data_IF_100525664088
#
_entry.id   IF_100525664088
#
_cell.length_a   1.000
_cell.length_b   1.000
_cell.length_c   1.000
_cell.angle_alpha   90.00
_cell.angle_beta   90.00
_cell.angle_gamma   90.00
#
_symmetry.space_group_name_H-M   'P 1'
#
loop_
_entity.id
_entity.type
_entity.pdbx_description
1 polymer ?
#
# COMPACT_ATOMS: atom_id res chain seq x y z
N UNK A 1 17.44 46.89 11.89
CA UNK A 1 17.56 45.46 11.74
C UNK A 1 16.01 44.72 12.03
N UNK A 2 15.22 43.82 11.18
CA UNK A 2 14.45 43.54 11.49
C UNK A 2 14.69 42.53 12.10
N UNK A 3 14.10 42.28 13.03
CA UNK A 3 13.78 40.94 14.20
C UNK A 3 13.01 40.10 14.13
N UNK A 4 13.12 39.11 13.71
CA UNK A 4 11.93 37.85 13.24
C UNK A 4 11.39 37.56 14.56
N UNK A 5 10.27 37.26 14.86
CA UNK A 5 9.71 36.55 16.12
C UNK A 5 10.07 35.43 16.08
N UNK A 6 10.90 34.89 17.13
CA UNK A 6 11.63 33.89 17.63
C UNK A 6 10.37 32.86 17.93
N UNK A 7 9.76 32.10 17.25
CA UNK A 7 9.03 30.56 18.13
C UNK A 7 9.66 30.13 19.01
N UNK A 8 8.99 30.38 20.36
CA UNK A 8 9.54 29.79 21.46
C UNK A 8 8.17 29.06 21.97
N UNK A 9 9.03 27.71 22.42
CA UNK A 9 8.14 26.57 22.91
C UNK A 9 7.21 26.99 24.06
N UNK A 10 5.80 26.86 24.18
CA UNK A 10 5.32 26.58 25.36
C UNK A 10 5.42 25.82 26.22
N UNK A 11 5.21 24.52 26.03
CA UNK A 11 5.92 23.30 26.40
C UNK A 11 6.54 21.96 25.23
N UNK A 12 6.82 21.01 26.39
CA UNK A 12 7.32 20.06 25.50
C UNK A 12 7.77 18.64 26.37
N UNK A 13 7.25 17.27 26.00
CA UNK A 13 7.37 16.47 26.96
C UNK A 13 7.56 15.10 25.81
N UNK A 14 8.52 14.11 25.95
CA UNK A 14 8.84 13.16 25.02
C UNK A 14 7.66 12.13 25.12
N UNK A 15 7.77 10.90 24.24
CA UNK A 15 6.98 10.33 24.58
C UNK A 15 6.82 9.23 25.20
N UNK A 16 8.28 8.95 25.86
CA UNK A 16 8.72 8.28 26.80
C UNK A 16 8.17 8.63 28.12
N UNK A 17 8.18 10.27 28.55
CA UNK A 17 7.85 10.86 29.66
C UNK A 17 6.34 10.65 29.61
N UNK A 18 5.73 11.43 28.48
CA UNK A 18 4.18 10.91 28.34
C UNK A 18 3.73 9.74 28.53
N UNK A 19 4.06 8.46 28.15
CA UNK A 19 3.37 7.17 28.42
C UNK A 19 4.20 6.93 29.87
N UNK A 20 4.69 7.57 30.19
CA UNK A 20 5.16 6.79 31.75
C UNK A 20 4.21 7.68 32.52
N UNK A 21 3.84 8.52 32.56
CA UNK A 21 2.84 9.31 32.95
C UNK A 21 1.20 8.41 33.45
N UNK A 22 1.04 7.60 32.78
CA UNK A 22 0.13 6.72 33.18
C UNK A 22 -0.17 5.35 34.05
N UNK A 23 1.07 5.90 34.27
CA UNK A 23 1.73 4.84 35.70
C UNK A 23 1.68 3.19 36.03
N UNK A 24 1.95 2.71 34.66
CA UNK A 24 2.05 1.20 34.91
C UNK A 24 1.31 0.19 34.46
N UNK A 25 -0.32 1.34 33.84
CA UNK A 25 -1.58 0.57 33.19
C UNK A 25 -0.76 1.11 31.70
N UNK A 26 0.09 0.88 31.03
CA UNK A 26 0.54 0.99 29.63
C UNK A 26 0.32 -0.21 29.01
N UNK A 27 -0.41 -0.61 28.14
CA UNK A 27 -0.73 -1.93 27.12
C UNK A 27 -0.48 -1.82 25.45
N UNK A 28 -0.09 -2.47 24.65
CA UNK A 28 0.03 -1.65 23.37
C UNK A 28 0.08 -3.46 22.71
N UNK A 29 -0.46 -3.34 21.43
CA UNK A 29 -0.31 -4.32 20.40
C UNK A 29 0.78 -4.42 18.81
N UNK A 30 1.31 -5.09 18.47
CA UNK A 30 1.96 -5.06 17.09
C UNK A 30 2.50 -6.01 16.98
N UNK A 31 2.72 -6.33 15.67
CA UNK A 31 2.89 -7.58 14.74
C UNK A 31 4.53 -8.10 14.62
N UNK A 32 4.96 -7.06 15.29
CA UNK A 32 7.06 -6.64 15.67
C UNK A 32 7.47 -6.67 16.49
N UNK A 33 6.65 -6.25 17.68
CA UNK A 33 7.24 -6.15 18.93
C UNK A 33 8.42 -7.08 19.35
N UNK A 34 8.79 -8.39 19.18
CA UNK A 34 9.67 -9.38 19.81
C UNK A 34 10.86 -9.10 19.61
N UNK A 35 11.40 -8.43 18.49
CA UNK A 35 12.77 -7.93 18.12
C UNK A 35 13.27 -7.00 19.01
N UNK A 36 12.16 -6.06 19.67
CA UNK A 36 12.45 -5.10 20.51
C UNK A 36 12.04 -5.35 21.95
N UNK A 37 11.74 -6.14 22.70
CA UNK A 37 11.42 -6.55 23.79
C UNK A 37 12.12 -5.97 25.07
N UNK A 38 13.88 -5.97 24.72
CA UNK A 38 14.41 -4.91 25.72
C UNK A 38 14.19 -3.91 25.73
N UNK A 39 13.85 -2.76 24.49
CA UNK A 39 13.54 -1.90 24.75
C UNK A 39 12.47 -1.32 25.14
N UNK A 40 11.22 -2.30 25.20
CA UNK A 40 9.85 -2.01 26.05
C UNK A 40 10.44 -2.64 27.29
N UNK A 41 10.55 -3.13 27.58
CA UNK A 41 11.03 -3.62 29.19
C UNK A 41 11.44 -2.45 30.30
N UNK A 42 13.37 -2.07 29.34
CA UNK A 42 13.65 -0.84 29.90
C UNK A 42 13.49 0.59 29.81
N UNK A 43 12.28 1.13 29.20
CA UNK A 43 12.23 1.95 28.99
C UNK A 43 10.46 2.29 29.31
N UNK A 44 9.83 0.98 29.46
CA UNK A 44 8.34 1.28 29.37
C UNK A 44 7.86 -0.10 31.17
N UNK A 45 8.63 -0.70 31.22
CA UNK A 45 8.10 -1.98 32.11
C UNK A 45 7.68 -2.51 31.54
N UNK A 46 7.35 -2.66 30.15
CA UNK A 46 6.71 -3.78 29.42
C UNK A 46 6.64 -4.77 28.76
N UNK A 47 6.03 -6.12 29.63
CA UNK A 47 6.64 -7.24 28.95
C UNK A 47 6.32 -7.50 27.51
N UNK A 48 6.71 -8.36 26.35
CA UNK A 48 6.24 -8.83 24.88
C UNK A 48 5.88 -10.03 24.90
N UNK A 49 4.67 -10.31 24.85
CA UNK A 49 4.18 -11.50 24.88
C UNK A 49 4.00 -11.79 23.26
N UNK A 50 4.24 -12.94 22.74
CA UNK A 50 4.26 -13.52 21.44
C UNK A 50 2.93 -14.05 20.98
N UNK A 51 1.77 -14.19 20.16
CA UNK A 51 0.50 -14.74 20.34
C UNK A 51 0.57 -15.14 19.39
N UNK A 52 0.33 -16.55 19.23
CA UNK A 52 0.05 -17.85 17.75
C UNK A 52 -0.96 -17.10 16.84
N UNK A 53 -0.44 -17.42 15.57
CA UNK A 53 -1.09 -16.66 14.78
C UNK A 53 -2.75 -17.68 14.25
N UNK A 54 -4.09 -17.22 14.19
CA UNK A 54 -4.83 -18.08 13.82
C UNK A 54 -4.65 -19.59 12.91
N UNK A 55 -3.69 -18.75 12.02
CA UNK A 55 -3.96 -19.75 11.12
C UNK A 55 -2.06 -20.57 10.79
N UNK A 56 -1.66 -21.17 10.43
CA UNK A 56 -0.39 -21.31 9.82
C UNK A 56 -0.16 -20.38 8.98
N UNK A 57 1.13 -19.71 8.75
CA UNK A 57 1.30 -18.88 8.47
C UNK A 57 2.27 -19.72 6.62
N UNK A 58 1.88 -19.47 5.83
CA UNK A 58 2.03 -20.17 4.41
C UNK A 58 3.13 -19.22 3.07
N UNK A 59 3.22 -17.59 4.00
CA UNK A 59 3.92 -17.00 3.17
C UNK A 59 5.25 -17.22 3.60
N UNK A 60 6.01 -17.21 2.03
CA UNK A 60 7.32 -17.03 1.55
C UNK A 60 7.87 -16.06 1.23
N UNK A 61 8.91 -15.71 2.35
CA UNK A 61 10.06 -14.54 1.91
C UNK A 61 11.02 -14.35 1.73
N UNK A 62 11.33 -14.15 0.42
CA UNK A 62 12.51 -14.18 -0.67
C UNK A 62 13.59 -13.36 -0.28
N UNK A 63 14.54 -13.69 -0.91
CA UNK A 63 16.12 -13.39 -0.64
C UNK A 63 16.10 -11.82 -1.24
N UNK A 64 16.70 -10.73 -0.38
CA UNK A 64 16.96 -9.41 -1.06
C UNK A 64 17.69 -9.80 -1.94
N UNK A 65 17.17 -9.14 -3.16
CA UNK A 65 18.21 -9.06 -4.74
C UNK A 65 18.90 -7.48 -4.63
N UNK A 66 20.18 -7.52 -5.27
CA UNK A 66 20.98 -6.29 -5.02
C UNK A 66 21.01 -6.28 -6.16
N UNK A 67 20.72 -4.54 -6.78
CA UNK A 67 21.05 -4.47 -8.31
C UNK A 67 22.24 -2.67 -8.38
N UNK A 68 23.25 -3.21 -9.18
CA UNK A 68 23.91 -2.17 -9.66
C UNK A 68 23.78 -0.94 -9.39
N UNK A 69 22.74 -0.62 -9.42
CA UNK A 69 22.33 1.08 -9.50
C UNK A 69 20.53 0.73 -9.65
N UNK A 70 20.32 2.31 -9.13
CA UNK A 70 18.82 2.30 -8.83
C UNK A 70 18.15 2.91 -10.06
N UNK A 71 18.61 2.69 -11.81
CA UNK A 71 17.57 2.86 -12.12
C UNK A 71 17.52 1.28 -12.88
N UNK A 72 18.52 0.32 -12.71
CA UNK A 72 18.36 -1.10 -12.94
C UNK A 72 16.97 -1.75 -11.89
N UNK A 73 17.59 -1.62 -10.94
CA UNK A 73 16.43 -2.00 -9.56
C UNK A 73 15.18 -1.23 -9.65
N UNK A 74 14.84 -0.40 -10.66
CA UNK A 74 13.45 0.22 -11.05
C UNK A 74 13.08 -0.31 -12.38
N UNK A 75 14.07 -0.52 -13.31
CA UNK A 75 13.27 -1.79 -14.34
C UNK A 75 13.44 -3.39 -13.77
N UNK A 76 14.31 -3.50 -13.14
CA UNK A 76 13.81 -5.21 -12.78
C UNK A 76 12.65 -5.36 -12.29
N UNK A 77 12.30 -4.23 -10.96
CA UNK A 77 11.09 -4.00 -10.29
C UNK A 77 9.63 -3.91 -11.45
N UNK A 78 10.00 -3.56 -12.47
CA UNK A 78 8.75 -3.23 -12.77
C UNK A 78 8.50 -4.46 -14.32
N UNK A 79 9.69 -5.15 -14.33
CA UNK A 79 9.30 -6.30 -15.03
C UNK A 79 9.44 -7.93 -13.90
N UNK A 80 8.96 -7.68 -12.90
CA UNK A 80 8.92 -8.55 -11.96
C UNK A 80 7.11 -8.24 -11.53
N UNK A 81 6.44 -7.06 -11.54
CA UNK A 81 5.38 -6.55 -11.87
C UNK A 81 4.96 -6.93 -13.17
N UNK A 82 5.13 -6.83 -14.23
CA UNK A 82 4.84 -7.44 -15.43
C UNK A 82 4.63 -8.91 -15.13
N UNK A 83 5.78 -9.48 -14.92
CA UNK A 83 5.41 -10.91 -15.21
C UNK A 83 4.97 -11.52 -13.77
N UNK A 84 4.42 -10.96 -13.24
CA UNK A 84 3.61 -11.38 -11.59
C UNK A 84 1.99 -11.13 -12.53
N UNK A 85 1.53 -9.84 -12.93
CA UNK A 85 0.55 -9.12 -13.66
C UNK A 85 0.30 -10.24 -14.56
N UNK A 86 0.91 -10.48 -15.59
CA UNK A 86 0.25 -11.50 -16.30
C UNK A 86 -0.18 -12.99 -15.55
N UNK A 87 0.27 -12.93 -14.34
CA UNK A 87 -0.38 -14.50 -14.09
C UNK A 87 -1.52 -13.93 -13.30
N UNK A 88 -2.01 -12.62 -13.31
CA UNK A 88 -3.35 -12.52 -12.55
C UNK A 88 -2.98 -12.03 -10.67
N UNK A 89 -1.52 -12.33 -10.46
CA UNK A 89 -1.46 -11.85 -8.98
C UNK A 89 -1.97 -10.68 -8.34
N UNK A 90 -2.25 -10.27 -7.59
CA UNK A 90 -2.34 -8.85 -6.88
C UNK A 90 -0.74 -8.62 -6.29
N UNK A 91 -0.70 -7.23 -6.86
CA UNK A 91 0.72 -6.67 -6.14
C UNK A 91 0.88 -5.68 -5.72
N UNK A 92 1.69 -5.67 -4.32
CA UNK A 92 1.72 -4.11 -3.36
C UNK A 92 3.11 -4.07 -3.60
N UNK A 93 3.41 -2.77 -4.35
CA UNK A 93 5.19 -2.51 -4.83
C UNK A 93 4.97 -0.86 -3.20
N UNK A 94 5.78 -1.30 -2.48
CA UNK A 94 6.30 -0.49 -1.27
C UNK A 94 7.88 0.30 -1.85
N UNK A 95 7.76 1.83 -1.61
CA UNK A 95 8.93 2.80 -1.67
C UNK A 95 9.13 3.26 -0.93
N UNK A 96 10.10 4.22 -0.51
CA UNK A 96 10.02 5.27 0.63
C UNK A 96 9.83 6.41 0.36
N UNK A 97 10.16 7.12 -0.80
CA UNK A 97 9.56 8.64 -1.54
C UNK A 97 8.71 8.49 -2.90
N UNK A 98 8.01 9.55 -2.64
CA UNK A 98 7.21 9.68 -3.65
C UNK A 98 7.57 10.04 -5.03
N UNK A 99 8.74 10.65 -5.36
CA UNK A 99 9.49 10.46 -6.31
C UNK A 99 9.74 9.06 -7.35
N UNK A 100 9.97 7.96 -5.80
CA UNK A 100 10.65 6.43 -6.31
C UNK A 100 8.81 6.34 -6.77
N UNK A 101 7.71 6.14 -5.82
CA UNK A 101 6.28 5.95 -6.61
C UNK A 101 5.91 5.99 -8.18
N UNK A 102 6.66 7.61 -8.07
CA UNK A 102 6.28 8.20 -9.83
C UNK A 102 7.20 7.72 -10.55
N UNK A 103 8.25 7.25 -10.44
CA UNK A 103 9.28 6.86 -11.08
C UNK A 103 8.84 5.27 -11.53
N UNK A 104 8.61 4.10 -10.29
CA UNK A 104 8.15 3.33 -10.89
C UNK A 104 6.74 3.44 -12.06
N UNK A 105 5.87 4.08 -11.26
CA UNK A 105 4.44 4.21 -12.58
C UNK A 105 4.79 5.38 -13.58
N UNK A 106 5.76 5.92 -14.29
CA UNK A 106 6.22 6.00 -15.18
C UNK A 106 6.78 5.36 -16.15
N UNK A 107 7.70 4.15 -15.79
CA UNK A 107 8.06 3.03 -16.25
C UNK A 107 7.17 1.82 -16.95
N UNK A 108 5.67 1.50 -15.73
CA UNK A 108 5.17 1.14 -15.99
C UNK A 108 3.84 1.21 -17.22
N UNK A 109 3.51 2.88 -17.38
CA UNK A 109 2.97 3.34 -18.22
C UNK A 109 4.12 3.00 -19.42
N UNK A 110 5.40 3.41 -19.49
CA UNK A 110 6.12 3.01 -20.94
C UNK A 110 6.24 1.93 -21.41
N UNK A 111 5.49 1.02 -20.27
CA UNK A 111 5.13 -0.17 -20.71
C UNK A 111 4.17 -0.60 -21.99
N UNK A 112 3.10 0.27 -22.04
CA UNK A 112 1.59 0.57 -23.02
C UNK A 112 2.83 0.87 -24.24
N UNK A 113 3.39 1.69 -24.57
CA UNK A 113 4.26 2.13 -25.40
C UNK A 113 5.39 0.61 -26.76
N UNK A 114 5.50 -0.15 -25.75
CA UNK A 114 6.49 -1.21 -26.22
C UNK A 114 5.57 -2.34 -27.31
N UNK A 115 5.98 -2.70 -27.84
CA UNK A 115 5.55 -3.50 -29.01
C UNK A 115 5.23 -4.67 -28.42
N UNK A 116 3.56 -5.26 -28.39
CA UNK A 116 3.03 -6.52 -28.31
C UNK A 116 4.30 -7.79 -28.15
N UNK A 117 4.46 -7.85 -29.64
CA UNK A 117 5.25 -8.65 -30.06
C UNK A 117 6.80 -9.20 -28.92
N UNK A 118 7.23 -8.33 -28.44
CA UNK A 118 8.05 -7.85 -27.89
C UNK A 118 7.86 -8.23 -26.02
N UNK A 119 6.57 -7.62 -25.58
CA UNK A 119 5.81 -8.18 -24.28
C UNK A 119 5.99 -9.63 -24.06
N UNK A 120 5.08 -10.19 -25.43
CA UNK A 120 5.23 -11.57 -25.23
C UNK A 120 5.90 -12.18 -25.86
N UNK A 121 7.40 -12.19 -26.29
CA UNK A 121 8.63 -12.87 -25.67
C UNK A 121 9.29 -12.83 -24.52
N UNK A 122 9.08 -11.33 -23.71
CA UNK A 122 9.57 -10.90 -22.84
C UNK A 122 8.80 -11.89 -21.42
N UNK A 123 7.37 -12.26 -21.82
CA UNK A 123 6.86 -13.31 -20.85
C UNK A 123 6.86 -14.36 -20.88
N UNK A 124 7.35 -14.83 -22.32
CA UNK A 124 7.70 -16.19 -22.22
C UNK A 124 8.78 -16.82 -21.86
N UNK A 125 10.31 -15.45 -21.73
CA UNK A 125 11.43 -15.82 -21.26
C UNK A 125 11.62 -16.34 -19.97
N UNK A 126 10.36 -15.11 -19.23
CA UNK A 126 9.83 -15.48 -17.73
C UNK A 126 9.35 -16.47 -17.43
N UNK A 127 9.33 -17.01 -18.14
CA UNK A 127 7.65 -18.38 -17.69
C UNK A 127 6.34 -17.37 -17.03
N UNK A 128 6.10 -16.72 -17.65
CA UNK A 128 4.92 -15.81 -17.60
C UNK A 128 3.91 -16.48 -18.67
N UNK A 129 2.33 -16.38 -18.52
CA UNK A 129 1.56 -15.79 -19.81
C UNK A 129 1.47 -14.71 -20.53
N UNK A 130 1.28 -14.77 -21.93
CA UNK A 130 1.61 -14.32 -22.64
C UNK A 130 0.03 -12.64 -21.91
N UNK A 131 0.46 -11.41 -22.00
CA UNK A 131 -0.40 -10.46 -21.40
C UNK A 131 -1.60 -10.36 -22.25
N UNK A 132 -3.04 -10.26 -21.81
CA UNK A 132 -4.41 -9.72 -22.18
C UNK A 132 -3.97 -8.51 -22.74
N UNK A 133 -5.19 -9.28 -24.35
CA UNK A 133 -5.45 -7.87 -25.10
C UNK A 133 -5.69 -6.54 -24.97
N UNK A 134 -5.27 -5.73 -24.30
CA UNK A 134 -5.77 -4.20 -23.91
C UNK A 134 -4.80 -3.80 -22.83
N UNK A 135 -4.09 -4.93 -22.28
CA UNK A 135 -3.49 -4.32 -20.82
C UNK A 135 -2.78 -3.04 -20.77
N UNK A 136 -3.50 -1.74 -20.78
CA UNK A 136 -2.89 -0.90 -19.81
C UNK A 136 -2.84 -1.26 -18.15
N UNK A 137 -1.40 -1.05 -18.15
CA UNK A 137 -1.01 -2.01 -16.69
C UNK A 137 -1.48 -0.89 -15.60
N UNK A 138 -2.84 -1.02 -15.23
CA UNK A 138 -3.48 0.08 -14.09
C UNK A 138 -2.85 -0.02 -12.94
N UNK A 139 -2.25 0.66 -12.51
CA UNK A 139 -2.19 0.67 -11.00
C UNK A 139 -2.73 2.12 -10.01
N UNK A 140 -2.40 2.14 -8.86
CA UNK A 140 -2.77 2.67 -7.94
C UNK A 140 -1.71 3.56 -7.08
N UNK A 141 -1.22 4.69 -6.63
CA UNK A 141 -0.35 5.22 -5.86
C UNK A 141 -1.25 5.63 -4.72
N UNK A 142 -0.64 5.37 -3.60
CA UNK A 142 -0.85 5.97 -2.35
C UNK A 142 0.38 6.85 -1.77
N UNK A 143 0.13 7.91 -1.22
CA UNK A 143 0.53 8.97 -0.93
C UNK A 143 0.98 9.27 0.51
N UNK A 144 0.30 8.47 1.47
CA UNK A 144 0.75 8.84 2.62
C UNK A 144 -0.15 10.17 3.37
N UNK A 145 -0.57 10.82 2.58
CA UNK A 145 -1.15 12.02 2.82
C UNK A 145 -1.86 12.20 4.09
N UNK A 146 -2.44 12.73 5.23
CA UNK A 146 -3.09 12.06 6.22
C UNK A 146 -4.49 12.61 5.55
N UNK A 147 -4.73 13.56 5.02
CA UNK A 147 -6.31 14.07 4.68
C UNK A 147 -6.85 13.09 3.38
N UNK A 148 -6.30 12.34 2.95
CA UNK A 148 -6.37 10.55 2.01
C UNK A 148 -6.65 9.63 2.85
N UNK A 149 -6.39 9.85 4.13
CA UNK A 149 -6.14 8.26 4.73
C UNK A 149 -7.21 7.53 4.96
N UNK A 150 -8.39 8.62 4.98
CA UNK A 150 -9.52 7.17 4.65
C UNK A 150 -10.04 6.21 2.98
N UNK A 151 -9.45 7.32 1.89
CA UNK A 151 -10.03 7.17 0.84
C UNK A 151 -8.20 5.96 0.29
N UNK A 152 -7.27 6.30 0.82
CA UNK A 152 -6.79 5.35 0.58
C UNK A 152 -6.35 3.66 1.12
N UNK A 153 -7.25 3.95 2.75
CA UNK A 153 -7.53 2.70 3.33
C UNK A 153 -8.87 2.14 2.36
N UNK A 154 -9.70 2.97 1.86
CA UNK A 154 -10.71 2.05 0.81
C UNK A 154 -10.26 1.30 -0.45
N UNK A 155 -8.89 1.98 -1.27
CA UNK A 155 -8.45 1.45 -1.67
C UNK A 155 -7.79 -0.11 -1.51
N UNK A 156 -6.75 0.21 -0.56
CA UNK A 156 -5.93 -0.83 -0.13
C UNK A 156 -6.69 -2.19 0.30
N UNK A 157 -8.27 -2.44 1.04
CA UNK A 157 -8.96 -2.87 0.88
C UNK A 157 -9.71 -3.83 -0.54
N UNK A 158 -8.98 -3.35 -1.70
CA UNK A 158 -9.45 -4.15 -2.66
C UNK A 158 -8.12 -3.81 -3.29
N UNK A 159 -7.12 -3.71 -2.54
CA UNK A 159 -5.71 -4.60 -3.72
C UNK A 159 -5.30 -5.99 -3.83
N UNK A 160 -6.31 -6.26 -2.78
CA UNK A 160 -6.10 -8.25 -3.12
C UNK A 160 -7.08 -8.82 -4.20
N UNK A 161 -7.59 -7.71 -5.11
CA UNK A 161 -8.56 -8.20 -5.96
C UNK A 161 -7.24 -8.45 -7.71
N UNK A 162 -7.68 -9.99 -8.30
CA UNK A 162 -6.96 -10.37 -9.33
C UNK A 162 -6.15 -9.14 -10.46
N UNK A 163 -5.09 -9.17 -10.94
CA UNK A 163 -4.53 -8.41 -11.19
C UNK A 163 -4.27 -6.51 -10.52
N UNK A 164 -4.84 -6.28 -9.85
CA UNK A 164 -4.64 -5.34 -8.85
C UNK A 164 -3.35 -4.68 -8.52
N UNK A 165 -2.53 -3.65 -9.00
CA UNK A 165 -1.56 -3.25 -8.62
C UNK A 165 -1.46 -1.93 -8.16
N UNK A 166 -0.90 -1.90 -6.76
CA UNK A 166 -0.76 -1.46 -5.68
C UNK A 166 0.71 -0.59 -5.23
N UNK A 167 0.60 0.48 -5.71
CA UNK A 167 1.90 1.36 -5.37
C UNK A 167 2.24 2.56 -3.63
N UNK A 168 2.79 1.96 -3.12
CA UNK A 168 2.41 2.43 -1.63
C UNK A 168 4.19 3.13 -1.49
N UNK A 169 3.57 4.57 -1.19
CA UNK A 169 4.91 5.39 -0.27
C UNK A 169 4.34 5.16 1.26
N UNK A 170 6.09 4.91 1.18
CA UNK A 170 6.48 4.37 3.05
C UNK A 170 5.38 3.33 3.86
N UNK A 171 4.09 3.53 4.15
CA UNK A 171 3.63 2.60 5.11
C UNK A 171 2.15 3.54 4.55
N UNK A 172 1.72 3.93 3.31
CA UNK A 172 0.28 4.17 2.95
C UNK A 172 -0.51 3.02 2.86
N UNK A 173 -1.13 2.94 3.62
CA UNK A 173 -2.35 2.18 4.05
C UNK A 173 -2.21 1.26 5.24
N UNK A 174 -1.65 1.59 5.95
CA UNK A 174 -1.30 1.00 7.14
C UNK A 174 -2.47 0.99 8.41
N UNK A 175 -2.74 0.07 8.82
CA UNK A 175 -3.93 -0.54 9.25
C UNK A 175 -5.21 -1.01 8.83
N UNK A 176 -5.14 -1.14 7.25
CA UNK A 176 -6.12 -1.41 6.80
C UNK A 176 -5.85 -3.03 5.95
N UNK A 177 -6.88 -4.07 6.17
CA UNK A 177 -6.05 -5.18 5.60
C UNK A 177 -6.39 -5.86 4.32
N UNK A 178 -5.51 -6.28 3.67
CA UNK A 178 -5.06 -6.51 2.43
C UNK A 178 -5.89 -7.73 2.38
N UNK A 179 -7.61 -7.64 1.59
CA UNK A 179 -8.20 -8.91 1.83
C UNK A 179 -8.01 -9.58 0.22
N UNK A 180 -7.64 -11.14 0.14
CA UNK A 180 -7.81 -11.59 -1.50
C UNK A 180 -9.21 -11.66 -1.92
N UNK A 181 -9.10 -11.41 -3.53
CA UNK A 181 -10.47 -11.05 -3.67
C UNK A 181 -11.51 -10.20 -3.37
N UNK A 182 -10.68 -8.76 -2.60
CA UNK A 182 -11.31 -7.95 -2.35
C UNK A 182 -12.28 -7.53 -1.22
N UNK A 183 -12.43 -6.26 -0.53
CA UNK A 183 -13.28 -6.54 0.27
C UNK A 183 -15.05 -6.69 0.01
N UNK A 184 -15.49 -7.52 0.23
CA UNK A 184 -17.54 -7.81 -0.54
C UNK A 184 -18.20 -7.12 0.39
N UNK A 185 -18.09 -6.68 1.74
CA UNK A 185 -18.58 -5.26 2.18
C UNK A 185 -19.04 -4.03 1.82
N UNK A 186 -17.35 -3.74 1.39
CA UNK A 186 -17.29 -2.72 1.07
C UNK A 186 -17.68 -2.30 -0.61
N UNK A 187 -17.68 -3.28 -1.73
CA UNK A 187 -18.09 -3.77 -2.78
C UNK A 187 -19.68 -3.91 -2.83
N UNK A 188 -20.20 -4.39 -1.73
CA UNK A 188 -21.70 -4.14 -1.81
C UNK A 188 -22.46 -2.91 -1.25
N UNK A 189 -21.53 -2.28 -0.55
CA UNK A 189 -21.97 -1.18 0.04
C UNK A 189 -21.52 0.46 -1.44
N UNK A 190 -20.38 -0.13 -2.06
CA UNK A 190 -20.45 0.57 -3.19
C UNK A 190 -21.27 0.40 -4.03
N UNK A 191 -21.85 -0.67 -4.92
CA UNK A 191 -22.66 -0.65 -6.00
C UNK A 191 -24.11 -0.58 -5.37
N UNK A 192 -24.48 -0.81 -3.85
CA UNK A 192 -25.89 -0.45 -3.07
C UNK A 192 -26.16 1.34 -4.08
N UNK A 193 -24.56 1.88 -2.68
CA UNK A 193 -24.58 3.22 -3.45
C UNK A 193 -24.80 3.77 -5.06
N UNK A 194 -23.68 3.13 -5.72
CA UNK A 194 -24.12 3.55 -6.94
C UNK A 194 -25.39 3.41 -7.49
N UNK A 195 -25.70 2.48 -7.47
CA UNK A 195 -27.38 1.97 -7.97
C UNK A 195 -28.56 2.81 -7.21
N UNK A 196 -28.67 3.08 -6.04
CA UNK A 196 -29.53 3.39 -5.13
C UNK A 196 -29.60 4.84 -5.01
N UNK A 197 -28.37 5.40 -5.04
CA UNK A 197 -28.04 6.98 -4.24
C UNK A 197 -28.75 7.94 -5.05
N UNK A 198 -28.78 7.35 -6.77
CA UNK A 198 -29.06 8.25 -7.73
C UNK A 198 -30.93 8.01 -7.83
N UNK A 199 -31.09 7.00 -7.18
CA UNK A 199 -32.73 6.72 -6.78
C UNK A 199 -33.34 7.42 -5.50
N UNK A 200 -32.66 7.37 -4.58
CA UNK A 200 -33.03 8.09 -2.92
C UNK A 200 -32.36 9.48 -3.06
N UNK A 201 -31.55 9.92 -3.25
CA UNK A 201 -31.42 11.59 -3.35
C UNK A 201 -31.10 11.84 -5.08
N UNK A 202 -31.87 12.59 -5.89
CA UNK A 202 -31.55 12.71 -7.12
C UNK A 202 -31.42 14.22 -7.35
N UNK A 203 -31.31 14.60 -6.47
CA UNK A 203 -30.17 15.93 -6.44
C UNK A 203 -29.00 16.28 -5.12
N UNK A 204 -28.39 15.32 -4.91
CA UNK A 204 -26.94 15.13 -4.19
C UNK A 204 -26.13 15.31 -5.19
N UNK A 205 -24.88 16.60 -4.63
CA UNK A 205 -23.91 16.62 -5.43
C UNK A 205 -23.48 15.37 -5.54
N UNK A 206 -22.62 15.01 -7.11
CA UNK A 206 -22.31 13.91 -7.37
C UNK A 206 -21.10 13.90 -6.71
N UNK A 207 -20.36 13.35 -5.57
CA UNK A 207 -19.41 12.94 -5.26
C UNK A 207 -19.11 11.65 -6.31
N UNK A 208 -18.55 12.31 -6.93
CA UNK A 208 -17.74 11.35 -8.21
C UNK A 208 -17.17 10.63 -7.95
N UNK A 209 -17.59 8.54 -7.10
CA UNK A 209 -16.61 7.99 -6.89
C UNK A 209 -15.24 7.85 -7.32
N UNK A 210 -13.88 7.69 -6.62
CA UNK A 210 -13.41 7.88 -7.79
C UNK A 210 -13.38 6.12 -8.53
N UNK A 211 -12.79 6.55 -9.91
CA UNK A 211 -13.35 5.98 -10.93
C UNK A 211 -12.48 4.24 -10.28
N UNK A 212 -13.37 3.06 -10.28
CA UNK A 212 -12.81 1.80 -9.77
C UNK A 212 -11.99 1.56 -11.63
N UNK A 213 -10.68 1.13 -11.24
CA UNK A 213 -10.23 0.67 -12.18
C UNK A 213 -11.52 -0.74 -13.27
N UNK A 214 -11.29 -0.62 -14.51
CA UNK A 214 -12.22 -1.85 -15.41
C UNK A 214 -12.31 -3.31 -14.64
N UNK A 215 -13.19 -3.13 -14.45
CA UNK A 215 -13.63 -5.02 -14.03
C UNK A 215 -13.26 -5.33 -15.66
N UNK A 216 -12.22 -6.58 -15.32
CA UNK A 216 -12.23 -7.57 -16.81
C UNK A 216 -14.15 -7.78 -17.53
#
# INVERSE_FOLDING_TARGET
VKVNDDQSFAASITYQDLFNLFGGRLCGMTGTASTERVEFFDVYGMDVVTVPPNQPRLREDWETSLCRSADVKLDEVVWEIFSEHCKGRPLLVGTQTVEESEAVARRLQALAHVPREKLVEYAQMMGAPPPSTGDAFEYVILNARPQYAEREADIVAQAGRQGAITISTNMAGRGTDILLGGNAEGLAKFELRRLLLPVALPNAPHATPAPLPSAP
#
